data_IF_642249263839
#
_entry.id   IF_642249263839
#
_cell.length_a   1.000
_cell.length_b   1.000
_cell.length_c   1.000
_cell.angle_alpha   90.00
_cell.angle_beta   90.00
_cell.angle_gamma   90.00
#
_symmetry.space_group_name_H-M   'P 1'
#
loop_
_entity.id
_entity.type
_entity.pdbx_description
1 polymer ?
#
# COMPACT_ATOMS: atom_id res chain seq x y z
N UNK A 1 1.91 -4.43 7.73
CA UNK A 1 1.35 -5.87 6.67
C UNK A 1 0.61 -6.81 7.68
N UNK A 2 0.81 -7.12 8.37
CA UNK A 2 0.68 -8.73 9.48
C UNK A 2 -1.07 -8.07 9.83
N UNK A 3 -0.94 -7.01 10.90
CA UNK A 3 -1.59 -6.31 11.94
C UNK A 3 -2.95 -6.06 10.68
N UNK A 4 -2.67 -5.41 9.66
CA UNK A 4 -3.87 -4.94 8.70
C UNK A 4 -4.88 -6.00 8.25
N UNK A 5 -4.21 -6.82 8.04
CA UNK A 5 -4.46 -8.27 7.32
C UNK A 5 -5.09 -9.20 8.55
N UNK A 6 -4.42 -9.07 9.66
CA UNK A 6 -5.53 -9.74 10.67
C UNK A 6 -6.60 -9.43 10.74
N UNK A 7 -6.57 -7.79 10.75
CA UNK A 7 -7.72 -6.70 10.94
C UNK A 7 -8.68 -6.32 10.00
N UNK A 8 -8.20 -7.13 8.59
CA UNK A 8 -9.23 -7.05 7.61
C UNK A 8 -8.89 -5.61 7.32
N UNK A 9 -7.95 -4.51 7.24
CA UNK A 9 -8.08 -2.97 6.71
C UNK A 9 -7.36 -3.50 5.45
N UNK A 10 -7.51 -2.84 4.79
CA UNK A 10 -7.10 -2.58 3.50
C UNK A 10 -5.90 -1.70 3.51
N UNK A 11 -5.08 -1.65 2.83
CA UNK A 11 -3.50 -1.06 2.85
C UNK A 11 -3.74 0.41 1.53
N UNK A 12 -3.16 1.90 1.77
CA UNK A 12 -2.41 2.36 1.25
C UNK A 12 -1.04 2.40 1.16
N UNK A 13 0.07 1.54 0.14
CA UNK A 13 1.36 0.70 0.20
C UNK A 13 2.52 2.04 -0.58
N UNK A 14 3.70 2.46 0.74
CA UNK A 14 4.28 3.40 -0.04
C UNK A 14 5.63 2.25 0.06
N UNK A 15 6.06 1.22 -0.58
CA UNK A 15 7.19 0.70 -0.03
C UNK A 15 8.74 1.74 0.13
N UNK A 16 9.65 1.33 0.86
CA UNK A 16 11.07 2.22 1.22
C UNK A 16 12.42 1.73 1.11
N UNK A 17 12.11 0.64 1.83
CA UNK A 17 13.48 -0.42 1.77
C UNK A 17 13.14 -1.70 2.22
N UNK A 18 14.21 -2.65 1.82
CA UNK A 18 13.90 -4.07 2.75
C UNK A 18 12.94 -4.97 1.64
N UNK A 19 12.29 -5.07 2.88
CA UNK A 19 10.76 -6.53 2.28
C UNK A 19 9.66 -5.45 1.97
N UNK A 20 9.26 -4.31 2.41
CA UNK A 20 8.67 -3.41 2.28
C UNK A 20 8.06 -3.60 0.51
N UNK A 21 9.16 -3.64 -0.47
CA UNK A 21 8.85 -3.61 -1.53
C UNK A 21 7.92 -5.31 -1.99
N UNK A 22 8.19 -6.39 -1.49
CA UNK A 22 7.47 -7.46 -1.72
C UNK A 22 6.47 -7.36 -1.40
N UNK A 23 6.33 -7.20 0.38
CA UNK A 23 4.95 -6.39 0.89
C UNK A 23 4.11 -5.58 -0.04
N UNK A 24 4.01 -4.78 -0.29
CA UNK A 24 3.41 -3.69 -1.36
C UNK A 24 3.02 -4.55 -2.61
N UNK A 25 3.76 -5.36 -3.17
CA UNK A 25 3.74 -6.53 -4.32
C UNK A 25 2.76 -7.23 -4.27
N UNK A 26 2.61 -7.95 -2.89
CA UNK A 26 1.60 -8.89 -2.58
C UNK A 26 0.47 -8.01 -2.22
N UNK A 27 0.53 -7.29 -1.40
CA UNK A 27 -0.64 -6.11 -1.21
C UNK A 27 -1.76 -6.20 -2.32
N UNK A 28 -1.00 -5.38 -3.01
CA UNK A 28 -1.84 -4.94 -4.27
C UNK A 28 -1.79 -5.50 -5.47
N UNK A 29 -1.07 -6.50 -5.91
CA UNK A 29 -1.24 -7.37 -7.10
C UNK A 29 -1.36 -8.57 -6.70
N UNK A 30 -1.19 -9.13 -5.96
CA UNK A 30 -1.71 -10.83 -5.43
C UNK A 30 -3.10 -11.05 -4.53
N UNK A 31 -3.07 -10.27 -3.65
CA UNK A 31 -4.10 -10.27 -3.09
C UNK A 31 -5.38 -9.21 -3.07
N UNK A 32 -4.66 -8.12 -3.90
CA UNK A 32 -5.87 -7.50 -3.79
C UNK A 32 -6.69 -6.20 -2.90
N UNK A 33 -5.92 -6.52 -2.07
CA UNK A 33 -5.94 -5.24 -0.74
C UNK A 33 -5.70 -4.32 -0.72
N UNK A 34 -4.94 -4.03 -1.38
CA UNK A 34 -3.58 -2.58 -1.20
C UNK A 34 -3.66 -2.13 -2.42
N UNK A 35 -3.40 -0.56 -2.07
CA UNK A 35 -2.93 0.42 -3.61
C UNK A 35 -1.95 1.09 -3.55
N UNK A 36 -0.95 1.20 -4.56
CA UNK A 36 -0.06 1.55 -4.49
C UNK A 36 0.41 2.75 -4.87
N UNK A 37 1.05 4.34 -3.75
CA UNK A 37 1.70 5.25 -3.79
C UNK A 37 2.16 5.02 -5.16
N UNK A 38 2.46 6.36 -5.66
CA UNK A 38 3.47 6.76 -6.46
C UNK A 38 4.52 7.23 -5.62
N UNK A 39 5.78 6.67 -6.42
CA UNK A 39 7.57 7.08 -5.62
C UNK A 39 7.88 8.32 -5.82
N UNK A 40 7.09 9.39 -6.45
CA UNK A 40 6.83 10.75 -6.56
C UNK A 40 5.31 11.02 -5.93
N UNK A 41 5.73 10.91 -4.65
CA UNK A 41 4.59 11.48 -3.64
C UNK A 41 4.50 12.74 -3.57
N UNK A 42 3.12 12.94 -4.22
CA UNK A 42 2.02 14.12 -4.05
C UNK A 42 0.97 14.41 -3.56
N UNK A 43 0.93 15.47 -2.85
CA UNK A 43 -0.24 15.30 -1.52
C UNK A 43 -1.68 15.16 -2.57
N UNK A 44 -1.91 15.91 -3.66
CA UNK A 44 -3.31 15.92 -4.27
C UNK A 44 -3.48 14.20 -4.56
N UNK A 45 -2.32 13.61 -5.21
CA UNK A 45 -2.44 12.01 -5.67
C UNK A 45 -3.05 11.08 -4.16
N UNK A 46 -2.21 11.65 -3.26
CA UNK A 46 -2.37 10.62 -1.73
C UNK A 46 -3.69 11.46 -1.27
N UNK A 47 -4.48 12.49 -1.56
CA UNK A 47 -5.62 12.57 -1.04
C UNK A 47 -6.76 12.12 -1.59
N UNK A 48 -6.46 12.02 -3.33
CA UNK A 48 -7.44 11.41 -4.04
C UNK A 48 -7.54 9.71 -3.95
N UNK A 49 -6.48 9.29 -3.08
CA UNK A 49 -6.05 7.78 -2.85
C UNK A 49 -7.55 7.56 -1.20
N UNK A 50 -6.90 8.05 -0.27
CA UNK A 50 -7.72 8.32 0.65
C UNK A 50 -9.04 8.58 0.65
N UNK A 51 -9.59 9.41 -0.24
CA UNK A 51 -10.96 9.72 -0.45
C UNK A 51 -11.93 8.90 -1.20
#
# INVERSE_FOLDING_TARGET
TVESLTAGVPMLCWPFSGDQQMDCRYSCNEWGIGMEISNDVKRDEVERLVR
#
